data_IF_448605353435
#
_entry.id   IF_448605353435
#
_cell.length_a   1.000
_cell.length_b   1.000
_cell.length_c   1.000
_cell.angle_alpha   90.00
_cell.angle_beta   90.00
_cell.angle_gamma   90.00
#
_symmetry.space_group_name_H-M   'P 1'
#
loop_
_entity.id
_entity.type
_entity.pdbx_description
1 polymer ?
#
# COMPACT_ATOMS: atom_id res chain seq x y z
N UNK A 1 -18.46 19.40 -6.65
CA UNK A 1 -19.22 19.15 -7.75
C UNK A 1 -19.88 17.72 -7.08
N UNK A 2 -21.20 17.17 -7.26
CA UNK A 2 -21.62 16.33 -6.59
C UNK A 2 -21.37 15.10 -7.82
N UNK A 3 -20.23 14.05 -8.16
CA UNK A 3 -20.04 12.92 -9.11
C UNK A 3 -21.34 12.47 -9.21
N UNK A 4 -21.33 12.53 -10.58
CA UNK A 4 -22.99 11.66 -11.12
C UNK A 4 -23.05 10.70 -11.54
N UNK A 5 -22.76 9.30 -11.01
CA UNK A 5 -22.67 8.21 -11.96
C UNK A 5 -23.44 7.74 -13.51
N UNK A 6 -22.56 6.95 -14.12
CA UNK A 6 -23.42 6.82 -15.36
C UNK A 6 -24.49 6.18 -15.76
N UNK A 7 -25.37 5.85 -16.40
CA UNK A 7 -26.12 4.51 -16.32
C UNK A 7 -25.11 3.29 -16.11
N UNK A 8 -24.46 2.95 -16.76
CA UNK A 8 -23.83 1.48 -17.06
C UNK A 8 -23.17 1.42 -15.55
N UNK A 9 -22.58 2.53 -14.88
CA UNK A 9 -21.76 1.96 -13.14
C UNK A 9 -23.07 1.87 -12.88
N UNK A 10 -24.24 2.21 -12.35
CA UNK A 10 -25.23 2.72 -11.85
C UNK A 10 -25.94 1.41 -12.24
N UNK A 11 -26.24 0.76 -13.33
CA UNK A 11 -26.46 -1.23 -13.76
C UNK A 11 -25.78 -1.95 -12.79
N UNK A 12 -24.71 -1.93 -13.29
CA UNK A 12 -23.31 -2.67 -12.51
C UNK A 12 -23.52 -2.29 -11.51
N UNK A 13 -23.67 -1.63 -10.29
CA UNK A 13 -23.96 -1.64 -8.98
C UNK A 13 -24.89 -2.12 -8.85
N UNK A 14 -26.05 -2.51 -9.12
CA UNK A 14 -27.52 -2.67 -9.05
C UNK A 14 -27.37 -4.37 -9.59
N UNK A 15 -26.76 -4.80 -10.16
CA UNK A 15 -26.04 -6.46 -9.70
C UNK A 15 -25.60 -6.91 -9.03
N UNK A 16 -24.73 -6.33 -8.06
CA UNK A 16 -24.16 -6.29 -7.06
C UNK A 16 -24.75 -6.56 -5.78
N UNK A 17 -25.93 -5.41 -5.96
CA UNK A 17 -26.54 -5.51 -4.94
C UNK A 17 -27.32 -6.66 -4.18
N UNK A 18 -27.73 -7.73 -5.17
CA UNK A 18 -28.11 -9.38 -4.86
C UNK A 18 -26.68 -10.01 -3.55
N UNK A 19 -25.97 -9.22 -3.89
CA UNK A 19 -24.36 -10.26 -3.70
C UNK A 19 -24.40 -9.91 -2.59
N UNK A 20 -23.95 -8.24 -2.33
CA UNK A 20 -23.72 -7.68 -0.72
C UNK A 20 -24.89 -7.92 0.03
N UNK A 21 -26.42 -7.90 -0.44
CA UNK A 21 -27.55 -8.19 0.81
C UNK A 21 -27.19 -10.31 1.37
N UNK A 22 -26.75 -10.66 0.59
CA UNK A 22 -26.32 -12.19 1.14
C UNK A 22 -25.02 -11.87 2.41
N UNK A 23 -23.88 -10.86 1.95
CA UNK A 23 -22.90 -10.31 3.24
C UNK A 23 -23.93 -9.63 4.13
N UNK A 24 -24.58 -8.96 4.17
CA UNK A 24 -25.59 -8.23 5.09
C UNK A 24 -26.28 -9.25 5.80
N UNK A 25 -26.78 -10.76 5.35
CA UNK A 25 -27.64 -11.80 6.22
C UNK A 25 -26.31 -12.57 6.86
N UNK A 26 -25.32 -12.51 6.77
CA UNK A 26 -23.92 -12.99 7.75
C UNK A 26 -23.60 -12.18 8.26
N UNK A 27 -23.60 -10.50 8.65
CA UNK A 27 -23.02 -9.70 9.17
C UNK A 27 -22.35 -9.81 10.59
N UNK A 28 -23.56 -10.59 11.11
CA UNK A 28 -23.16 -11.05 12.37
C UNK A 28 -21.71 -12.19 12.96
N UNK A 29 -21.53 -12.69 11.89
CA UNK A 29 -21.05 -14.15 11.99
C UNK A 29 -19.27 -14.01 11.19
N UNK A 30 -19.55 -12.83 10.07
CA UNK A 30 -18.33 -12.17 8.84
C UNK A 30 -17.28 -11.83 10.05
N UNK A 31 -16.23 -12.60 10.08
CA UNK A 31 -14.97 -11.91 10.61
C UNK A 31 -14.37 -10.96 10.13
N UNK A 32 -14.45 -10.09 8.68
CA UNK A 32 -14.26 -9.20 8.70
C UNK A 32 -14.99 -7.96 8.99
N UNK A 33 -16.23 -8.30 9.68
CA UNK A 33 -17.11 -7.13 10.33
C UNK A 33 -16.82 -7.01 11.70
N UNK A 34 -16.45 -8.19 12.61
CA UNK A 34 -16.01 -8.58 13.70
C UNK A 34 -15.13 -7.78 13.78
N UNK A 35 -13.70 -7.84 12.94
CA UNK A 35 -12.59 -7.27 13.17
C UNK A 35 -12.66 -5.69 13.06
N UNK A 36 -13.51 -5.18 12.19
CA UNK A 36 -13.59 -3.77 11.90
C UNK A 36 -14.40 -2.90 13.23
N UNK A 37 -15.25 -3.78 13.62
CA UNK A 37 -16.22 -3.56 14.91
C UNK A 37 -14.55 -3.12 16.07
N UNK A 38 -13.84 -4.54 16.40
CA UNK A 38 -12.81 -4.64 17.37
C UNK A 38 -11.62 -3.12 17.19
N UNK A 39 -11.26 -2.58 16.12
CA UNK A 39 -11.10 -1.47 15.66
C UNK A 39 -11.35 -0.36 16.06
N UNK A 40 -12.55 -0.41 15.37
CA UNK A 40 -13.79 0.65 15.69
C UNK A 40 -13.54 1.40 16.99
N UNK A 41 -14.07 0.39 17.99
CA UNK A 41 -13.34 0.44 19.90
C UNK A 41 -12.36 0.64 19.97
N UNK A 42 -11.25 0.34 19.30
CA UNK A 42 -10.21 0.66 19.85
C UNK A 42 -9.93 1.89 19.80
N UNK A 43 -10.06 2.49 18.02
CA UNK A 43 -9.88 3.91 17.63
C UNK A 43 -10.62 4.56 18.48
N UNK A 44 -11.96 4.51 18.87
CA UNK A 44 -13.04 5.07 19.68
C UNK A 44 -12.13 5.72 20.94
N UNK A 45 -11.28 4.83 21.27
CA UNK A 45 -10.73 5.23 22.67
C UNK A 45 -9.34 5.92 22.36
N UNK A 46 -8.42 5.30 21.57
CA UNK A 46 -7.08 5.81 21.63
C UNK A 46 -6.54 7.10 20.72
N UNK A 47 -7.67 7.83 19.95
CA UNK A 47 -7.79 8.43 18.76
C UNK A 47 -8.66 9.70 19.01
N UNK A 48 -9.24 9.57 20.17
CA UNK A 48 -9.99 11.09 20.53
C UNK A 48 -9.04 11.68 20.57
N UNK A 49 -9.51 13.39 21.11
CA UNK A 49 -8.55 14.78 20.91
C UNK A 49 -7.84 14.39 22.01
N UNK A 50 -8.01 14.07 23.54
CA UNK A 50 -7.89 14.03 24.84
C UNK A 50 -6.68 12.76 24.83
N UNK A 51 -7.18 11.74 24.19
CA UNK A 51 -6.25 9.88 24.07
C UNK A 51 -4.85 10.69 23.58
N UNK A 52 -5.16 11.39 22.77
CA UNK A 52 -3.67 12.18 21.93
C UNK A 52 -3.03 12.82 22.52
N UNK A 53 -3.87 13.44 23.37
CA UNK A 53 -2.84 14.23 24.42
C UNK A 53 -1.23 13.41 25.50
N UNK A 54 -2.27 12.30 25.67
CA UNK A 54 -1.15 11.36 26.00
C UNK A 54 -0.96 10.34 25.73
N UNK A 55 -0.33 10.33 24.41
CA UNK A 55 -0.72 9.05 23.70
C UNK A 55 0.75 9.08 23.86
N UNK A 56 1.40 7.65 24.72
CA UNK A 56 2.43 7.12 24.71
C UNK A 56 3.01 6.10 23.22
N UNK A 57 4.07 5.86 23.48
CA UNK A 57 4.60 4.48 22.35
C UNK A 57 3.94 3.26 22.29
N UNK A 58 3.20 3.02 23.66
CA UNK A 58 2.26 1.83 23.64
C UNK A 58 0.87 2.27 23.03
N UNK A 59 0.33 3.43 23.29
CA UNK A 59 -1.14 3.44 22.48
C UNK A 59 -0.72 3.71 21.16
N UNK A 60 0.25 4.39 20.36
CA UNK A 60 0.64 4.53 19.10
C UNK A 60 0.76 3.47 18.75
N UNK A 61 1.85 2.24 19.25
CA UNK A 61 1.90 1.20 18.85
C UNK A 61 0.71 0.23 18.45
N UNK A 62 -0.52 0.26 19.53
CA UNK A 62 -1.80 -0.51 19.52
C UNK A 62 -2.06 0.08 17.95
N UNK A 63 -2.25 1.43 17.64
CA UNK A 63 -2.87 1.76 16.64
C UNK A 63 -2.60 1.55 15.47
N UNK A 64 -1.23 1.83 15.62
CA UNK A 64 -0.41 1.20 13.92
C UNK A 64 -0.24 0.01 13.70
N UNK A 65 -0.28 -0.63 14.63
CA UNK A 65 -0.05 -2.44 14.19
C UNK A 65 -1.37 -2.77 14.14
N UNK A 66 -2.27 -2.34 14.59
CA UNK A 66 -3.31 -2.46 14.20
C UNK A 66 -3.89 -2.01 12.69
N UNK A 67 -3.11 -1.38 12.08
CA UNK A 67 -3.83 -1.66 10.33
C UNK A 67 -3.98 -2.66 9.78
N UNK A 68 -4.89 -2.42 9.07
CA UNK A 68 -4.90 -3.22 8.03
C UNK A 68 -3.63 -2.84 7.16
N UNK A 69 -3.30 -2.10 6.54
CA UNK A 69 -1.57 -2.04 5.63
C UNK A 69 -0.85 -2.46 6.32
N UNK A 70 -0.87 -2.32 7.79
CA UNK A 70 -0.19 -2.97 9.09
C UNK A 70 0.07 -4.67 9.00
N UNK A 71 -0.57 -5.27 8.19
CA UNK A 71 -0.52 -6.82 8.11
C UNK A 71 0.77 -6.93 7.61
N UNK A 72 0.78 -6.73 6.04
CA UNK A 72 2.12 -6.70 5.36
C UNK A 72 3.80 -7.20 6.41
N UNK A 73 3.09 -6.49 7.50
CA UNK A 73 4.46 -6.39 8.53
C UNK A 73 4.37 -7.49 9.53
N UNK A 74 5.17 -8.52 9.44
CA UNK A 74 5.46 -9.57 10.54
C UNK A 74 6.11 -9.37 11.59
N UNK A 75 6.91 -7.92 11.87
CA UNK A 75 7.47 -7.60 12.48
C UNK A 75 7.08 -6.12 12.89
N UNK A 76 5.57 -6.35 13.45
CA UNK A 76 4.90 -4.91 14.31
C UNK A 76 5.49 -3.66 15.14
N UNK A 77 6.73 -4.50 16.18
CA UNK A 77 7.37 -3.66 16.97
C UNK A 77 8.38 -2.63 16.25
N UNK A 78 9.19 -3.63 15.04
CA UNK A 78 10.02 -2.92 14.21
C UNK A 78 9.21 -1.81 13.58
N UNK A 79 8.38 -2.24 13.13
CA UNK A 79 7.56 -0.82 11.89
C UNK A 79 7.39 0.18 13.14
N UNK A 80 6.58 0.02 14.29
CA UNK A 80 6.62 1.00 15.05
C UNK A 80 7.92 1.62 15.37
N UNK A 81 8.50 1.11 15.74
CA UNK A 81 10.46 1.92 15.89
C UNK A 81 10.79 2.45 15.26
N UNK A 82 10.70 2.07 13.91
CA UNK A 82 11.05 2.58 12.74
C UNK A 82 10.26 4.04 12.17
N UNK A 83 8.99 3.84 12.35
CA UNK A 83 7.93 5.02 12.12
C UNK A 83 8.31 6.35 13.43
N UNK A 84 9.15 6.02 14.34
CA UNK A 84 9.07 6.54 15.89
C UNK A 84 10.87 7.03 15.68
N UNK A 85 11.37 6.17 14.84
CA UNK A 85 13.35 7.21 14.33
C UNK A 85 13.24 7.72 13.67
N UNK A 86 11.95 7.31 12.59
CA UNK A 86 12.04 8.28 11.01
C UNK A 86 11.05 9.99 11.40
N UNK A 87 10.57 9.88 12.53
CA UNK A 87 9.39 10.91 12.47
C UNK A 87 9.50 11.85 14.31
N UNK A 88 10.28 11.22 15.53
CA UNK A 88 9.99 10.94 16.43
C UNK A 88 8.40 10.41 16.79
N UNK A 89 7.89 10.32 18.09
CA UNK A 89 6.71 9.71 18.32
C UNK A 89 5.85 11.43 18.87
N UNK A 90 6.27 12.36 19.35
CA UNK A 90 5.87 14.02 19.70
C UNK A 90 5.33 14.38 18.30
N UNK A 91 6.38 14.19 17.10
CA UNK A 91 5.75 14.67 16.13
C UNK A 91 5.02 13.83 15.46
N UNK A 92 4.73 12.50 15.43
CA UNK A 92 3.71 11.75 15.10
C UNK A 92 2.28 12.06 15.60
N UNK A 93 2.49 11.94 16.85
CA UNK A 93 1.26 12.89 17.69
C UNK A 93 0.88 13.48 17.18
N UNK A 94 1.31 14.78 17.35
CA UNK A 94 1.00 16.40 16.60
C UNK A 94 0.38 15.81 15.35
N UNK A 95 1.22 15.39 14.45
CA UNK A 95 0.55 15.46 13.08
C UNK A 95 -0.76 14.40 13.17
N UNK A 96 -1.18 13.64 13.88
CA UNK A 96 -1.96 12.94 13.88
C UNK A 96 -3.40 13.59 14.54
N UNK A 97 -2.73 14.52 15.06
CA UNK A 97 -3.94 15.51 15.36
C UNK A 97 -4.53 16.68 14.51
N UNK A 98 -3.86 16.89 14.02
CA UNK A 98 -3.75 17.73 12.94
C UNK A 98 -4.47 17.01 11.68
N UNK A 99 -4.02 15.79 11.46
CA UNK A 99 -4.55 14.97 10.32
C UNK A 99 -6.40 14.77 10.96
N UNK A 100 -6.56 14.26 12.22
CA UNK A 100 -7.47 13.83 12.36
C UNK A 100 -8.57 15.11 12.58
N UNK A 101 -8.25 16.02 13.51
CA UNK A 101 -9.03 16.40 14.40
C UNK A 101 -8.96 18.70 13.95
N UNK A 102 -7.76 18.58 12.81
CA UNK A 102 -7.34 19.49 12.26
C UNK A 102 -8.60 20.61 11.78
N UNK A 103 -8.52 21.95 11.59
CA UNK A 103 -9.41 22.60 10.98
C UNK A 103 -9.43 22.74 9.38
N UNK A 104 -10.42 22.89 8.94
CA UNK A 104 -10.00 22.97 7.37
C UNK A 104 -10.35 22.15 6.56
N UNK A 105 -10.49 21.85 4.91
CA UNK A 105 -10.76 20.41 4.40
C UNK A 105 -9.76 19.35 4.53
N UNK A 106 -10.29 18.23 4.34
CA UNK A 106 -9.61 16.78 4.86
C UNK A 106 -8.73 16.76 4.29
N UNK A 107 -8.52 16.95 2.70
CA UNK A 107 -7.63 17.09 1.38
C UNK A 107 -6.62 17.35 1.80
N UNK A 108 -6.67 18.94 2.32
CA UNK A 108 -5.34 20.06 2.92
C UNK A 108 -4.82 18.87 4.05
N UNK A 109 -5.62 18.51 4.92
CA UNK A 109 -4.79 17.97 6.28
C UNK A 109 -4.22 16.60 5.95
N UNK A 110 -4.81 16.24 5.17
CA UNK A 110 -3.89 14.54 4.03
C UNK A 110 -3.15 15.39 3.81
N UNK A 111 -2.79 15.77 2.77
CA UNK A 111 -1.66 16.18 2.25
C UNK A 111 -0.76 16.89 3.05
N UNK A 112 -0.77 18.07 4.42
CA UNK A 112 0.08 17.78 5.09
C UNK A 112 0.23 17.31 5.83
N UNK A 113 -0.57 16.06 6.58
CA UNK A 113 0.36 14.81 7.21
C UNK A 113 1.48 13.96 6.53
N UNK A 114 0.84 13.65 4.84
CA UNK A 114 1.91 13.40 4.18
C UNK A 114 3.26 13.41 3.32
N UNK A 115 3.42 14.50 3.68
CA UNK A 115 4.37 15.93 3.38
C UNK A 115 5.17 15.62 4.84
N UNK A 116 4.68 15.26 6.07
CA UNK A 116 5.21 15.84 7.14
C UNK A 116 5.89 14.31 7.89
N UNK A 117 4.71 13.26 7.77
CA UNK A 117 5.31 12.06 8.20
C UNK A 117 5.86 11.20 6.80
N UNK A 118 7.06 10.64 7.20
CA UNK A 118 7.65 9.20 6.49
C UNK A 118 6.97 7.94 7.13
N UNK A 119 6.69 7.06 6.14
CA UNK A 119 6.46 5.47 5.94
C UNK A 119 5.04 5.35 6.34
N UNK A 120 4.27 6.26 6.20
CA UNK A 120 2.36 6.07 6.24
C UNK A 120 1.78 6.33 4.61
N UNK A 121 1.65 5.45 3.74
CA UNK A 121 1.14 5.59 2.80
C UNK A 121 -0.52 6.36 2.80
N UNK A 122 -0.92 6.11 1.90
CA UNK A 122 -2.29 6.85 1.67
C UNK A 122 -3.18 6.14 1.96
N UNK A 123 -2.83 4.43 2.05
CA UNK A 123 -4.15 3.44 2.77
C UNK A 123 -3.72 3.84 4.38
N UNK A 124 -2.85 3.65 4.87
CA UNK A 124 -2.55 3.69 6.33
C UNK A 124 -3.36 5.51 6.87
N UNK A 125 -3.17 6.42 5.92
CA UNK A 125 -3.58 7.84 5.95
C UNK A 125 -4.99 7.68 6.02
N UNK A 126 -5.61 7.19 5.35
CA UNK A 126 -7.04 6.83 4.76
C UNK A 126 -7.80 6.39 5.58
N UNK A 127 -7.30 5.26 5.97
CA UNK A 127 -7.58 4.42 7.38
C UNK A 127 -7.99 5.05 8.04
N UNK A 128 -7.15 5.25 9.06
CA UNK A 128 -7.17 6.70 9.88
C UNK A 128 -8.53 7.39 9.94
N UNK A 129 -8.47 7.87 9.17
CA UNK A 129 -9.38 8.99 8.58
C UNK A 129 -10.69 8.21 8.77
N UNK A 130 -11.29 7.36 8.13
CA UNK A 130 -12.48 6.22 7.88
C UNK A 130 -12.43 5.74 9.43
N UNK A 131 -11.91 5.45 9.91
CA UNK A 131 -12.45 4.91 11.28
C UNK A 131 -12.66 6.12 12.22
N UNK A 132 -12.25 7.01 12.12
CA UNK A 132 -12.75 7.99 13.16
C UNK A 132 -13.50 9.26 12.57
N UNK A 133 -13.30 9.33 11.36
CA UNK A 133 -14.87 10.22 10.22
C UNK A 133 -15.52 9.43 9.58
N UNK A 134 -16.09 8.09 9.52
CA UNK A 134 -16.67 6.87 8.69
C UNK A 134 -17.88 7.40 7.56
N UNK A 135 -18.35 8.88 8.64
CA UNK A 135 -19.68 9.41 7.98
C UNK A 135 -19.26 10.43 6.28
N UNK A 136 -17.85 10.42 6.48
CA UNK A 136 -17.06 11.31 5.27
C UNK A 136 -15.81 11.04 4.46
N UNK A 137 -15.35 10.27 5.27
CA UNK A 137 -13.88 9.57 4.92
C UNK A 137 -13.90 8.32 4.26
N UNK A 138 -13.26 8.21 3.30
CA UNK A 138 -13.34 6.60 3.02
C UNK A 138 -12.26 6.13 2.62
N UNK A 139 -11.87 4.66 2.74
CA UNK A 139 -10.75 4.02 2.85
C UNK A 139 -9.85 3.75 1.30
N UNK A 140 -8.71 4.13 1.15
CA UNK A 140 -8.44 4.09 -0.23
C UNK A 140 -7.05 3.43 0.29
N UNK A 141 -7.46 1.69 -0.80
CA UNK A 141 -6.65 0.91 -0.30
C UNK A 141 -6.74 -0.24 -2.01
N UNK A 142 -5.58 -1.07 -1.96
CA UNK A 142 -5.68 -2.11 -3.31
C UNK A 142 -7.20 -2.62 -4.26
N UNK A 143 -7.78 -3.30 -2.91
CA UNK A 143 -9.49 -4.04 -2.62
C UNK A 143 -10.29 -2.84 -3.06
N UNK A 144 -10.17 -1.52 -2.54
CA UNK A 144 -11.28 -0.35 -3.22
C UNK A 144 -10.81 0.05 -4.60
N UNK A 145 -9.89 0.13 -4.85
CA UNK A 145 -9.14 0.27 -6.23
C UNK A 145 -9.83 -0.48 -7.27
N UNK A 146 -9.38 -1.90 -6.81
CA UNK A 146 -9.57 -2.88 -7.78
C UNK A 146 -11.24 -3.30 -7.72
N UNK A 147 -12.23 -3.30 -6.80
CA UNK A 147 -13.57 -3.29 -6.76
C UNK A 147 -14.20 -1.99 -8.07
N UNK A 148 -13.52 -0.82 -7.78
CA UNK A 148 -14.23 0.34 -8.24
C UNK A 148 -14.04 -0.09 -9.49
N UNK A 149 -12.70 -0.42 -10.24
CA UNK A 149 -12.40 -0.94 -11.70
C UNK A 149 -13.53 -1.72 -12.28
N UNK A 150 -13.67 -3.21 -11.17
CA UNK A 150 -14.78 -4.20 -11.79
C UNK A 150 -16.06 -3.24 -11.91
N UNK A 151 -16.81 -2.20 -11.25
CA UNK A 151 -17.74 -1.39 -11.46
C UNK A 151 -17.73 -0.33 -12.16
N UNK A 152 -16.45 -0.30 -13.27
CA UNK A 152 -16.43 0.40 -14.32
C UNK A 152 -15.99 1.57 -14.40
N UNK A 153 -15.32 2.29 -13.08
CA UNK A 153 -14.95 3.52 -12.94
C UNK A 153 -13.57 3.89 -13.68
N UNK A 154 -12.62 3.11 -13.95
CA UNK A 154 -11.30 2.96 -14.74
C UNK A 154 -11.17 4.15 -15.58
N UNK A 155 -11.96 4.27 -16.22
CA UNK A 155 -11.66 5.06 -17.60
C UNK A 155 -12.15 6.88 -16.73
N UNK A 156 -13.33 6.90 -15.96
CA UNK A 156 -14.19 8.10 -15.56
C UNK A 156 -13.15 8.45 -14.28
N UNK A 157 -12.33 8.10 -13.39
CA UNK A 157 -11.51 8.09 -12.43
C UNK A 157 -9.96 7.57 -12.28
N UNK A 158 -9.18 8.55 -13.23
CA UNK A 158 -8.02 8.06 -13.65
C UNK A 158 -6.75 7.71 -12.06
N UNK A 159 -7.04 8.30 -11.56
CA UNK A 159 -6.80 7.99 -10.08
C UNK A 159 -7.02 6.59 -10.08
N UNK A 160 -7.56 6.11 -10.42
CA UNK A 160 -7.75 4.29 -9.78
C UNK A 160 -6.32 3.88 -9.73
N UNK A 161 -5.28 4.27 -10.58
CA UNK A 161 -4.01 3.70 -11.46
C UNK A 161 -3.23 4.17 -10.02
N UNK A 162 -3.32 4.92 -9.14
CA UNK A 162 -2.68 5.79 -8.28
C UNK A 162 -2.85 4.98 -6.66
N UNK A 163 -1.22 4.51 -5.94
CA UNK A 163 -1.45 3.99 -4.77
C UNK A 163 -1.63 5.37 -3.95
N UNK A 164 -0.42 5.79 -4.33
CA UNK A 164 -0.58 7.21 -3.45
C UNK A 164 -1.55 8.65 -4.43
N UNK A 165 -2.26 9.07 -3.45
CA UNK A 165 -3.03 10.42 -4.10
C UNK A 165 -3.08 11.91 -3.39
N UNK A 166 -3.47 12.55 -3.83
CA UNK A 166 -3.26 14.01 -3.41
C UNK A 166 -4.56 13.68 -2.63
N UNK A 167 -4.90 15.02 -1.60
CA UNK A 167 -5.41 15.65 -0.64
C UNK A 167 -6.75 15.88 -2.10
N UNK A 168 -6.42 16.37 -2.99
CA UNK A 168 -8.00 16.78 -3.76
C UNK A 168 -8.33 15.37 -4.47
N UNK A 169 -7.58 14.66 -4.96
CA UNK A 169 -7.90 13.11 -5.40
C UNK A 169 -8.70 12.61 -4.38
N UNK A 170 -8.25 12.66 -3.13
CA UNK A 170 -8.70 12.19 -1.99
C UNK A 170 -9.94 12.23 -1.61
N UNK A 171 -10.53 13.88 -1.82
CA UNK A 171 -11.53 14.40 -1.94
C UNK A 171 -12.62 14.12 -2.86
N UNK A 172 -11.95 14.11 -4.03
CA UNK A 172 -12.93 13.15 -5.16
C UNK A 172 -13.38 11.83 -5.07
N UNK A 173 -12.46 10.82 -4.38
CA UNK A 173 -12.87 9.54 -4.06
C UNK A 173 -14.17 9.87 -2.86
N UNK A 174 -13.93 10.54 -1.77
CA UNK A 174 -15.07 11.03 -1.15
C UNK A 174 -16.53 11.28 -1.91
N UNK A 175 -16.13 11.86 -2.64
CA UNK A 175 -17.46 12.48 -3.38
C UNK A 175 -18.30 11.83 -3.84
N UNK A 176 -16.88 10.08 -4.85
CA UNK A 176 -17.72 9.11 -5.43
C UNK A 176 -18.16 8.30 -4.39
N UNK A 177 -17.54 7.86 -3.14
CA UNK A 177 -17.65 6.90 -2.36
C UNK A 177 -19.75 7.56 -2.07
N UNK A 178 -19.45 8.80 -1.86
CA UNK A 178 -21.41 9.39 -1.61
C UNK A 178 -22.23 9.09 -2.66
N UNK A 179 -21.54 9.39 -3.69
CA UNK A 179 -22.27 9.02 -5.37
C UNK A 179 -22.74 7.50 -5.12
N UNK A 180 -21.95 6.58 -4.93
CA UNK A 180 -22.04 4.83 -4.80
C UNK A 180 -23.10 4.84 -3.63
N UNK A 181 -22.90 5.23 -2.14
CA UNK A 181 -23.88 5.45 -1.14
C UNK A 181 -25.42 5.56 -1.25
N UNK A 182 -25.24 6.77 -2.52
CA UNK A 182 -26.20 7.25 -2.99
C UNK A 182 -27.19 6.52 -3.79
N UNK A 183 -26.70 5.75 -4.74
CA UNK A 183 -27.37 4.69 -5.43
C UNK A 183 -27.62 3.40 -4.29
N UNK A 184 -27.00 2.83 -3.60
CA UNK A 184 -26.97 1.84 -2.65
C UNK A 184 -28.50 2.12 -1.90
N UNK A 185 -28.71 2.99 -1.45
CA UNK A 185 -29.70 3.56 -1.03
C UNK A 185 -30.87 3.55 -1.80
N UNK A 186 -30.97 4.47 -2.88
CA UNK A 186 -31.88 3.92 -4.13
C UNK A 186 -32.60 1.76 -4.57
N UNK A 187 -32.01 1.40 -3.87
CA UNK A 187 -32.03 -0.17 -4.06
C UNK A 187 -32.25 -0.72 -1.87
N UNK A 188 -32.69 0.20 -1.22
CA UNK A 188 -33.02 0.00 -0.07
C UNK A 188 -31.86 -0.54 0.96
N UNK A 189 -31.01 -0.31 0.48
CA UNK A 189 -29.77 -0.23 1.52
C UNK A 189 -29.55 1.01 1.75
N UNK A 190 -30.03 1.65 3.25
CA UNK A 190 -29.64 2.67 3.72
C UNK A 190 -28.87 2.58 5.14
N UNK A 191 -28.81 3.44 5.51
CA UNK A 191 -27.41 3.70 7.01
C UNK A 191 -25.77 3.54 6.63
N UNK A 192 -25.61 2.61 5.57
CA UNK A 192 -24.45 2.85 5.13
C UNK A 192 -23.53 3.69 5.75
N UNK A 193 -22.29 3.75 6.80
CA UNK A 193 -20.85 4.69 6.24
C UNK A 193 -20.44 4.50 5.40
N UNK A 194 -18.72 5.17 5.11
CA UNK A 194 -18.28 4.64 3.75
C UNK A 194 -17.32 3.35 4.37
N UNK A 195 -17.57 2.82 5.95
CA UNK A 195 -16.52 2.08 6.15
C UNK A 195 -17.53 0.54 5.69
N UNK A 196 -18.94 1.19 5.79
CA UNK A 196 -20.27 0.30 5.03
C UNK A 196 -20.24 -0.09 3.67
N UNK A 197 -19.49 0.95 3.21
CA UNK A 197 -19.51 1.11 1.56
C UNK A 197 -18.03 0.26 1.61
N UNK A 198 -16.91 0.24 1.74
CA UNK A 198 -16.06 -0.13 1.91
C UNK A 198 -16.45 -1.78 2.00
N UNK A 199 -16.86 -1.91 2.51
CA UNK A 199 -17.52 -3.69 2.90
C UNK A 199 -18.63 -4.01 1.33
N UNK A 200 -19.21 -3.32 0.96
CA UNK A 200 -19.95 -3.30 -0.44
C UNK A 200 -18.64 -3.97 -1.45
N UNK A 201 -18.02 -2.43 -1.63
CA UNK A 201 -16.84 -2.97 -2.24
C UNK A 201 -15.59 -3.80 -2.20
N UNK A 202 -15.45 -4.91 -1.01
CA UNK A 202 -15.44 -5.67 -0.47
C UNK A 202 -15.75 -6.86 -1.07
N UNK A 203 -17.07 -6.94 -1.37
CA UNK A 203 -18.10 -8.07 -1.52
C UNK A 203 -17.85 -8.39 -3.36
N UNK A 204 -17.86 -7.07 -4.27
CA UNK A 204 -17.60 -6.67 -5.26
C UNK A 204 -16.02 -7.74 -5.68
N UNK A 205 -15.23 -7.08 -4.93
CA UNK A 205 -13.87 -7.31 -5.46
C UNK A 205 -13.49 -9.20 -5.07
N UNK A 206 -14.33 -9.67 -3.78
CA UNK A 206 -14.21 -11.15 -3.30
C UNK A 206 -14.90 -11.70 -4.67
N UNK A 207 -16.33 -11.66 -4.97
CA UNK A 207 -16.92 -12.16 -6.02
C UNK A 207 -16.32 -11.71 -7.19
N UNK A 208 -16.03 -11.19 -7.08
CA UNK A 208 -14.96 -10.88 -8.83
C UNK A 208 -14.12 -11.76 -8.77
N UNK A 209 -13.37 -11.91 -7.75
CA UNK A 209 -11.87 -13.14 -7.67
C UNK A 209 -12.82 -14.65 -8.07
N UNK A 210 -13.88 -14.68 -7.30
CA UNK A 210 -14.23 -15.76 -6.76
C UNK A 210 -14.63 -16.49 -8.71
N UNK A 211 -15.10 -15.38 -9.41
CA UNK A 211 -15.09 -16.20 -10.94
C UNK A 211 -14.48 -16.09 -11.32
N UNK A 212 -13.37 -16.29 -11.27
CA UNK A 212 -12.31 -16.84 -12.23
C UNK A 212 -12.29 -18.08 -11.74
N UNK A 213 -11.26 -18.73 -12.88
CA UNK A 213 -11.43 -19.76 -12.95
C UNK A 213 -10.39 -20.52 -12.33
N UNK A 214 -10.16 -21.42 -11.42
CA UNK A 214 -8.97 -21.61 -10.67
C UNK A 214 -7.68 -21.27 -11.41
N UNK A 215 -7.81 -21.78 -12.67
CA UNK A 215 -5.93 -21.94 -13.50
C UNK A 215 -6.02 -20.32 -13.27
N UNK A 216 -6.50 -19.50 -13.12
CA UNK A 216 -6.13 -17.94 -13.70
C UNK A 216 -6.12 -17.45 -12.08
N UNK A 217 -6.64 -17.94 -10.85
CA UNK A 217 -6.37 -17.69 -9.25
C UNK A 217 -4.83 -18.22 -9.15
N UNK A 218 -3.93 -19.29 -9.58
CA UNK A 218 -2.47 -19.02 -10.13
C UNK A 218 -2.72 -18.30 -11.37
N UNK A 219 -1.31 -17.20 -11.69
CA UNK A 219 -1.58 -16.33 -12.69
C UNK A 219 -0.41 -17.10 -13.83
N UNK A 220 -1.42 -17.78 -15.19
CA UNK A 220 -0.70 -18.27 -16.09
C UNK A 220 0.59 -17.11 -16.80
N UNK A 221 2.21 -17.96 -16.84
CA UNK A 221 2.78 -16.77 -17.20
C UNK A 221 2.19 -16.01 -18.30
N UNK A 222 2.64 -14.76 -17.81
CA UNK A 222 1.66 -14.02 -19.16
C UNK A 222 1.30 -14.36 -20.42
N UNK A 223 0.63 -14.23 -21.24
CA UNK A 223 0.37 -13.64 -22.67
C UNK A 223 1.19 -12.29 -23.03
N UNK A 224 1.99 -11.93 -24.20
CA UNK A 224 2.22 -10.52 -23.99
C UNK A 224 1.18 -9.41 -24.40
N UNK A 225 0.93 -9.01 -23.08
CA UNK A 225 -0.15 -7.91 -23.13
C UNK A 225 0.31 -6.70 -22.59
N UNK A 226 -0.29 -5.62 -23.20
CA UNK A 226 0.64 -3.95 -23.32
C UNK A 226 1.32 -3.73 -22.52
N UNK A 227 2.00 -2.54 -22.82
CA UNK A 227 3.13 -2.08 -21.77
C UNK A 227 2.09 -1.75 -20.39
N UNK A 228 2.88 -2.08 -19.52
CA UNK A 228 2.39 -2.19 -18.30
C UNK A 228 2.68 -0.63 -17.29
N UNK A 229 2.34 0.24 -17.44
CA UNK A 229 2.17 1.45 -16.89
C UNK A 229 1.76 1.21 -15.24
N UNK A 230 3.50 0.92 -14.57
CA UNK A 230 3.04 0.44 -12.99
C UNK A 230 3.45 1.34 -12.25
N UNK A 231 3.09 1.71 -11.08
CA UNK A 231 3.83 2.51 -9.85
C UNK A 231 4.95 2.67 -9.69
N UNK A 232 5.57 3.76 -9.68
CA UNK A 232 7.32 3.67 -8.94
C UNK A 232 7.14 3.75 -7.81
N UNK A 233 6.63 4.36 -6.94
CA UNK A 233 6.56 4.14 -5.23
C UNK A 233 5.89 3.26 -4.95
N UNK A 234 4.95 2.64 -5.40
CA UNK A 234 4.29 1.24 -5.21
C UNK A 234 5.43 0.04 -5.18
N UNK A 235 5.73 0.41 -6.41
CA UNK A 235 7.08 -0.68 -6.52
C UNK A 235 8.38 -0.86 -5.72
N UNK A 236 8.66 0.21 -5.28
CA UNK A 236 9.60 0.53 -4.30
C UNK A 236 8.83 -0.11 -3.05
N UNK A 237 8.11 0.34 -2.24
CA UNK A 237 7.34 -0.04 -1.06
C UNK A 237 7.15 -1.91 -1.28
N UNK A 238 6.62 -2.36 -2.39
CA UNK A 238 6.52 -3.70 -2.89
C UNK A 238 8.41 -4.49 -2.47
N UNK A 239 9.00 -3.76 -3.03
CA UNK A 239 10.74 -4.10 -2.80
C UNK A 239 11.32 -4.26 -1.24
N UNK A 240 10.75 -2.88 -0.73
CA UNK A 240 11.17 -3.21 0.73
C UNK A 240 10.71 -4.20 1.49
N UNK A 241 9.06 -4.10 1.24
CA UNK A 241 8.55 -5.18 2.18
C UNK A 241 8.72 -6.60 2.25
N UNK A 242 9.45 -7.01 0.51
CA UNK A 242 10.41 -8.35 0.23
C UNK A 242 11.60 -8.33 1.16
N UNK A 243 12.17 -7.37 0.99
CA UNK A 243 13.62 -7.59 1.64
C UNK A 243 12.98 -7.67 3.06
N UNK A 244 12.24 -6.87 3.73
CA UNK A 244 12.49 -7.46 5.11
C UNK A 244 11.74 -8.72 5.51
N UNK A 245 10.69 -9.14 4.76
CA UNK A 245 9.87 -10.37 5.05
C UNK A 245 11.66 -11.48 5.15
N UNK A 246 12.11 -11.09 4.15
CA UNK A 246 13.65 -12.31 4.17
C UNK A 246 14.37 -12.23 4.74
N UNK A 247 14.39 -10.63 6.10
CA UNK A 247 15.39 -11.18 6.84
C UNK A 247 16.39 -9.84 6.72
N UNK A 248 16.44 -8.51 5.62
CA UNK A 248 17.37 -8.08 5.23
C UNK A 248 16.50 -6.52 5.94
N UNK A 249 17.63 -5.64 6.38
CA UNK A 249 17.02 -3.78 6.76
C UNK A 249 17.00 -3.50 5.54
N UNK A 250 15.80 -3.27 5.44
CA UNK A 250 15.28 -3.08 3.75
C UNK A 250 15.19 -1.43 3.98
N UNK A 251 15.93 -0.25 3.59
CA UNK A 251 15.31 1.04 3.20
C UNK A 251 15.12 1.55 1.77
N UNK A 252 14.36 2.93 1.70
CA UNK A 252 13.90 3.25 1.02
C UNK A 252 14.95 4.97 0.45
N UNK A 253 15.30 5.23 -0.37
CA UNK A 253 15.45 6.27 -1.49
C UNK A 253 17.28 6.32 -0.13
N UNK A 254 17.67 6.09 -0.25
CA UNK A 254 19.33 5.25 0.55
C UNK A 254 20.05 6.06 0.22
N UNK A 255 21.13 7.52 0.15
CA UNK A 255 22.57 7.96 -0.23
C UNK A 255 23.56 6.47 0.29
N UNK A 256 24.00 5.81 -0.79
CA UNK A 256 24.75 4.36 -0.58
C UNK A 256 26.40 4.76 -1.10
N UNK A 257 26.79 5.94 -1.79
CA UNK A 257 27.96 6.72 -2.13
C UNK A 257 28.25 8.27 -2.60
N UNK A 258 28.62 8.91 -2.49
CA UNK A 258 28.79 10.57 -2.83
C UNK A 258 28.03 10.29 -3.95
N UNK A 259 26.95 11.10 -3.81
CA UNK A 259 25.98 11.47 -5.18
C UNK A 259 25.30 9.70 -5.86
N UNK A 260 25.29 9.24 -5.20
CA UNK A 260 24.36 7.87 -5.67
C UNK A 260 23.09 7.84 -4.40
N UNK A 261 21.89 8.25 -5.22
CA UNK A 261 21.03 7.62 -4.04
C UNK A 261 19.72 6.99 -4.77
N UNK A 262 19.96 5.80 -3.96
CA UNK A 262 19.29 4.32 -4.79
C UNK A 262 17.81 4.23 -4.09
N UNK A 263 17.22 3.73 -4.99
CA UNK A 263 15.46 3.78 -4.97
C UNK A 263 14.95 2.54 -3.33
N UNK A 264 15.97 1.51 -3.79
CA UNK A 264 16.17 0.54 -2.50
C UNK A 264 17.53 -0.03 -2.05
N UNK A 265 17.77 -0.48 -0.77
CA UNK A 265 19.12 -0.67 -0.49
C UNK A 265 18.23 -1.85 0.74
N UNK A 266 18.62 -3.00 0.60
CA UNK A 266 19.14 -3.90 1.41
C UNK A 266 19.89 -4.77 1.94
N UNK A 267 20.15 -4.86 3.25
CA UNK A 267 21.39 -4.76 3.94
C UNK A 267 21.17 -6.02 5.02
N UNK A 268 22.33 -6.86 5.08
CA UNK A 268 21.99 -7.90 6.21
C UNK A 268 23.47 -7.87 6.64
N UNK A 269 23.40 -7.75 8.22
CA UNK A 269 25.17 -8.31 8.37
C UNK A 269 24.88 -9.66 8.28
N UNK A 270 26.38 -10.05 8.16
CA UNK A 270 26.68 -11.64 8.23
C UNK A 270 27.57 -11.43 9.29
N UNK A 271 27.27 -12.20 11.08
CA UNK A 271 27.90 -12.01 12.40
C UNK A 271 28.78 -10.88 12.57
N UNK A 272 29.44 -11.07 12.30
CA UNK A 272 30.72 -10.79 12.57
C UNK A 272 32.30 -10.14 11.84
N UNK A 273 31.58 -10.52 10.35
CA UNK A 273 32.08 -11.08 8.90
C UNK A 273 32.00 -9.68 8.19
N UNK A 274 31.21 -9.09 8.43
CA UNK A 274 30.56 -7.69 8.22
C UNK A 274 29.52 -7.54 7.52
N UNK A 275 28.74 -6.59 6.31
CA UNK A 275 27.82 -6.28 5.78
C UNK A 275 27.71 -6.77 4.46
N UNK A 276 26.61 -6.93 3.88
CA UNK A 276 26.27 -7.46 2.81
C UNK A 276 25.48 -6.35 2.16
N UNK A 277 25.09 -5.78 1.30
CA UNK A 277 24.15 -5.05 0.63
C UNK A 277 23.41 -5.36 -1.16
N UNK A 278 22.41 -5.10 -1.34
CA UNK A 278 21.91 -5.18 -2.58
C UNK A 278 21.31 -3.86 -3.15
N UNK A 279 21.17 -3.51 -3.75
CA UNK A 279 20.87 -2.45 -4.42
C UNK A 279 19.60 -2.35 -5.56
N UNK A 280 18.87 -1.60 -5.37
CA UNK A 280 17.72 -1.70 -6.41
C UNK A 280 17.47 -0.38 -6.81
N UNK A 281 16.98 -0.21 -8.00
CA UNK A 281 16.78 0.56 -8.88
C UNK A 281 14.93 0.55 -9.67
N UNK A 282 14.21 1.22 -9.81
CA UNK A 282 13.12 0.92 -10.23
C UNK A 282 12.76 1.78 -11.52
N UNK A 283 13.12 1.16 -12.70
CA UNK A 283 13.40 2.04 -14.41
C UNK A 283 12.00 1.91 -14.49
N UNK A 284 10.71 2.73 -14.83
CA UNK A 284 9.82 3.38 -15.00
C UNK A 284 9.58 3.97 -16.21
N UNK A 285 10.52 5.01 -16.25
CA UNK A 285 10.51 6.53 -16.98
C UNK A 285 12.07 6.92 -16.89
N UNK A 286 12.16 7.71 -17.59
CA UNK A 286 13.79 8.65 -17.73
C UNK A 286 14.87 7.82 -18.44
N UNK A 287 15.94 8.85 -18.12
CA UNK A 287 17.33 8.16 -19.05
C UNK A 287 18.20 7.01 -18.49
N UNK A 288 18.00 5.82 -19.47
CA UNK A 288 19.15 5.06 -18.83
C UNK A 288 20.41 5.19 -18.53
N UNK A 289 21.23 6.06 -19.37
CA UNK A 289 22.26 6.45 -18.98
C UNK A 289 22.39 6.74 -17.46
N UNK A 290 21.23 7.76 -17.45
CA UNK A 290 21.16 8.32 -15.86
C UNK A 290 21.10 7.23 -14.80
N UNK A 291 20.60 6.19 -15.30
CA UNK A 291 20.29 4.77 -14.34
C UNK A 291 21.84 4.18 -14.33
N UNK A 292 22.28 4.11 -15.24
CA UNK A 292 23.57 3.27 -15.33
C UNK A 292 24.52 4.12 -14.52
N UNK A 293 24.67 5.62 -14.84
CA UNK A 293 25.58 6.16 -14.26
C UNK A 293 25.21 5.79 -12.66
N UNK A 294 24.09 6.32 -11.87
CA UNK A 294 23.78 5.89 -10.43
C UNK A 294 24.27 4.67 -10.19
N UNK A 295 24.14 3.56 -10.67
CA UNK A 295 24.35 1.83 -10.95
C UNK A 295 25.63 2.41 -10.27
N UNK A 296 26.55 2.14 -11.42
CA UNK A 296 28.12 2.83 -11.11
C UNK A 296 28.90 3.17 -10.14
N UNK A 297 28.09 4.22 -9.86
CA UNK A 297 28.24 4.86 -8.54
C UNK A 297 28.22 4.16 -7.13
N UNK A 298 27.01 2.98 -7.06
CA UNK A 298 26.73 2.52 -5.96
C UNK A 298 27.66 1.39 -5.98
N UNK A 299 28.44 0.47 -7.01
CA UNK A 299 29.08 -0.29 -7.35
C UNK A 299 30.16 -0.07 -6.56
N UNK A 300 31.15 1.32 -6.05
CA UNK A 300 32.37 1.59 -5.57
C UNK A 300 32.45 1.56 -3.93
N UNK A 301 30.83 1.23 -3.83
CA UNK A 301 30.82 0.78 -2.23
C UNK A 301 31.16 -0.70 -1.84
N UNK A 302 31.77 -1.08 -1.33
CA UNK A 302 32.50 -2.14 -1.16
C UNK A 302 31.50 -2.96 -0.50
N UNK A 303 30.35 -2.76 -0.05
CA UNK A 303 29.11 -3.45 0.88
C UNK A 303 28.47 -3.96 -0.20
N UNK A 304 28.24 -3.18 -1.45
CA UNK A 304 27.39 -3.66 -2.25
C UNK A 304 28.00 -5.04 -3.82
N UNK A 305 27.15 -6.26 -2.99
CA UNK A 305 27.87 -7.01 -3.46
C UNK A 305 26.59 -7.50 -4.81
N UNK A 306 25.73 -6.81 -5.53
CA UNK A 306 24.32 -6.95 -6.21
C UNK A 306 24.06 -5.78 -6.79
N UNK A 307 24.16 -5.18 -8.15
CA UNK A 307 22.63 -4.14 -8.63
C UNK A 307 21.05 -4.76 -9.05
N UNK A 308 20.53 -4.38 -8.85
CA UNK A 308 18.95 -5.21 -9.13
C UNK A 308 18.44 -4.20 -10.34
N UNK A 309 18.15 -4.53 -10.96
CA UNK A 309 17.47 -3.42 -11.98
C UNK A 309 16.20 -4.13 -12.11
N UNK A 310 15.09 -3.00 -11.93
CA UNK A 310 13.04 -3.37 -11.78
C UNK A 310 12.71 -3.03 -12.53
N UNK A 311 12.38 -3.55 -14.01
CA UNK A 311 11.23 -3.22 -15.38
C UNK A 311 10.36 -3.94 -16.18
N UNK A 312 9.48 -3.34 -16.90
CA UNK A 312 8.89 -3.64 -17.84
C UNK A 312 9.99 -4.61 -18.50
N UNK A 313 9.49 -5.99 -18.78
CA UNK A 313 9.96 -6.56 -20.27
C UNK A 313 10.71 -5.83 -20.77
N UNK A 314 10.06 -5.35 -21.91
CA UNK A 314 10.38 -4.55 -22.85
C UNK A 314 11.67 -3.63 -22.63
N UNK A 315 11.56 -3.09 -21.18
CA UNK A 315 12.61 -2.11 -20.71
C UNK A 315 13.80 -2.76 -20.58
N UNK A 316 13.73 -3.91 -19.64
CA UNK A 316 14.70 -4.92 -19.50
C UNK A 316 15.89 -5.06 -20.33
N UNK A 317 15.83 -5.36 -21.63
CA UNK A 317 15.69 -5.66 -22.67
C UNK A 317 16.12 -4.68 -23.49
N UNK A 318 16.01 -3.27 -23.54
CA UNK A 318 16.83 -2.16 -24.01
C UNK A 318 17.95 -2.18 -23.04
N UNK A 319 17.44 -1.70 -21.82
CA UNK A 319 18.98 -2.12 -20.86
C UNK A 319 19.85 -2.71 -21.15
N UNK A 320 19.54 -4.36 -20.91
CA UNK A 320 20.61 -5.11 -21.51
C UNK A 320 21.52 -4.97 -22.90
N UNK A 321 20.80 -4.39 -23.66
CA UNK A 321 21.49 -3.76 -24.75
C UNK A 321 22.41 -2.74 -24.49
N UNK A 322 22.17 -1.79 -24.03
CA UNK A 322 22.99 -0.34 -23.32
C UNK A 322 24.27 -0.95 -22.37
N UNK A 323 23.90 -2.20 -21.49
CA UNK A 323 24.99 -2.54 -20.37
C UNK A 323 25.68 -3.65 -21.23
N UNK A 324 25.68 -3.65 -22.28
CA UNK A 324 26.56 -5.34 -22.47
C UNK A 324 28.00 -4.39 -23.31
N UNK A 325 27.56 -3.05 -23.54
CA UNK A 325 28.68 -2.52 -23.65
C UNK A 325 29.96 -1.84 -22.88
N UNK A 326 29.58 -2.50 -21.07
CA UNK A 326 30.04 -1.93 -20.13
C UNK A 326 31.15 -2.83 -19.95
N UNK A 327 32.26 -3.06 -18.79
CA UNK A 327 33.16 -3.31 -18.14
C UNK A 327 32.71 -4.89 -17.82
N UNK A 328 32.86 -5.69 -17.66
CA UNK A 328 32.75 -6.92 -17.50
C UNK A 328 32.58 -7.33 -15.74
N UNK A 329 33.26 -6.53 -15.08
CA UNK A 329 32.92 -6.34 -13.73
C UNK A 329 31.78 -5.33 -13.05
N UNK A 330 31.18 -4.91 -14.14
CA UNK A 330 29.56 -4.35 -13.88
C UNK A 330 28.45 -5.04 -14.04
N UNK A 331 29.00 -5.84 -15.31
CA UNK A 331 27.84 -6.63 -16.12
C UNK A 331 27.49 -7.98 -15.40
N UNK A 332 28.31 -8.22 -14.43
CA UNK A 332 28.76 -9.73 -13.64
C UNK A 332 27.87 -9.20 -12.31
N UNK A 333 27.83 -7.96 -11.79
CA UNK A 333 27.73 -7.37 -10.68
C UNK A 333 25.52 -7.32 -10.89
N UNK A 334 25.07 -5.97 -12.15
CA UNK A 334 23.93 -6.73 -12.73
C UNK A 334 22.99 -7.69 -12.80
N UNK A 335 22.03 -7.46 -11.66
CA UNK A 335 20.57 -8.05 -12.27
C UNK A 335 19.75 -7.52 -12.43
N UNK A 336 18.77 -8.59 -13.15
CA UNK A 336 17.35 -8.12 -13.40
C UNK A 336 16.51 -8.18 -12.61
N UNK A 337 15.09 -7.97 -12.65
CA UNK A 337 13.39 -8.48 -11.60
C UNK A 337 12.63 -7.54 -12.78
N UNK A 338 12.03 -8.85 -13.49
CA UNK A 338 10.32 -8.27 -14.10
C UNK A 338 9.47 -7.52 -13.21
N UNK A 339 8.77 -6.14 -13.31
CA UNK A 339 7.87 -5.56 -12.41
C UNK A 339 7.04 -6.99 -12.52
N UNK A 340 6.01 -7.50 -12.55
CA UNK A 340 5.93 -8.83 -12.85
C UNK A 340 5.67 -9.61 -11.35
N UNK A 341 6.72 -10.13 -11.76
CA UNK A 341 7.53 -11.16 -10.69
C UNK A 341 7.61 -10.26 -9.15
N UNK A 342 8.13 -9.02 -9.52
CA UNK A 342 8.31 -8.26 -8.27
C UNK A 342 7.20 -8.52 -7.11
N UNK A 343 5.89 -8.21 -8.20
CA UNK A 343 4.89 -8.00 -7.91
C UNK A 343 3.76 -8.90 -7.10
N UNK A 344 4.31 -9.89 -7.92
CA UNK A 344 3.97 -11.44 -7.39
C UNK A 344 4.64 -12.20 -6.24
N UNK A 345 5.97 -11.69 -6.05
CA UNK A 345 6.64 -12.10 -5.19
C UNK A 345 6.16 -11.26 -3.84
N UNK A 346 5.62 -9.85 -3.65
CA UNK A 346 4.65 -9.12 -2.71
C UNK A 346 3.25 -10.38 -2.74
N UNK A 347 2.62 -10.74 -3.23
CA UNK A 347 1.34 -11.12 -3.03
C UNK A 347 1.38 -12.48 -2.57
N UNK A 348 2.34 -13.40 -2.95
CA UNK A 348 2.83 -14.42 -2.29
C UNK A 348 3.17 -14.59 -1.14
N UNK A 349 4.26 -13.27 -0.49
CA UNK A 349 4.57 -12.79 1.01
C UNK A 349 3.36 -12.57 1.75
N UNK A 350 2.56 -11.58 1.31
CA UNK A 350 0.90 -11.22 1.83
C UNK A 350 0.12 -12.60 2.21
N UNK A 351 -0.13 -13.89 1.08
CA UNK A 351 -0.41 -14.74 1.34
C UNK A 351 0.11 -15.55 2.33
N UNK A 352 1.08 -15.80 2.12
CA UNK A 352 2.22 -16.73 3.71
C UNK A 352 2.30 -15.56 4.85
N UNK A 353 2.07 -14.56 5.18
CA UNK A 353 2.15 -13.66 6.13
C UNK A 353 0.79 -13.75 6.77
N UNK A 354 -0.22 -13.90 6.28
CA UNK A 354 -1.49 -14.29 6.61
C UNK A 354 -2.06 -15.42 7.00
N UNK A 355 -1.43 -16.95 6.00
CA UNK A 355 -1.28 -18.21 6.77
C UNK A 355 -0.30 -17.98 8.63
N UNK A 356 1.03 -17.69 8.31
CA UNK A 356 1.67 -17.79 9.36
C UNK A 356 1.46 -16.86 10.82
N UNK A 357 0.23 -15.82 10.37
CA UNK A 357 -0.05 -15.15 11.28
C UNK A 357 -1.34 -15.80 12.27
N UNK A 358 -1.89 -16.82 11.79
CA UNK A 358 -2.65 -17.61 12.70
C UNK A 358 -2.03 -18.80 13.68
N UNK A 359 -0.62 -18.42 13.57
CA UNK A 359 0.74 -19.78 14.49
C UNK A 359 0.85 -18.50 15.29
N UNK A 360 0.77 -17.25 15.60
CA UNK A 360 0.40 -16.36 17.11
C UNK A 360 2.02 -16.09 17.57
N UNK A 361 3.13 -16.75 16.46
CA UNK A 361 4.37 -17.30 16.87
C UNK A 361 5.32 -16.23 17.50
N UNK A 362 4.85 -15.31 17.26
CA UNK A 362 5.16 -13.95 17.80
C UNK A 362 3.96 -12.50 18.60
N UNK A 363 3.69 -12.87 19.43
CA UNK A 363 3.01 -11.55 20.46
C UNK A 363 3.63 -10.17 20.09
N UNK A 364 2.36 -9.34 19.47
CA UNK A 364 2.58 -7.94 19.18
C UNK A 364 3.14 -7.50 20.83
N UNK A 365 4.11 -7.19 20.79
CA UNK A 365 4.29 -6.20 22.40
C UNK A 365 3.20 -5.15 22.26
N UNK A 366 2.38 -4.94 21.50
CA UNK A 366 1.12 -3.83 21.70
C UNK A 366 -0.15 -4.31 21.95
N UNK A 367 -0.41 -5.74 21.60
CA UNK A 367 -1.48 -6.77 22.38
C UNK A 367 -2.66 -6.21 21.58
N UNK A 368 -2.31 -5.93 20.07
CA UNK A 368 -3.23 -6.02 19.48
C UNK A 368 -3.33 -6.99 18.25
#
# INVERSE_FOLDING_TARGET
MSTRLSPTQQETIARYVPVFRRYLDDAENDSNLLEQQARRELYSQLLTPDALKHMGELEFGQVISSLWSSRLWGNKGYLVEKLIRDNTLPALVDELRRLLWGRGAVGTRFDAFRRAVKGMGAASITELLAFVHPERCGLWNDMARAALDVLGFREDFPTLRKAQISGDEYESFNDLLTAIQSELGAHRIDDLDFLGVNYFLFAVWENARERLPLSERVPPPPPEAPEEDFDHDEMVEHLVNIGQWLGFQAEKEKMVARGSRVDVLWQAQIGNLGVVSYVFEVQRRGSIDSLILNLQRAQNNPTVQRLIIVAAAENIDHIKGEIASLPESFRKSVGFMEVREALRAAELIGELSGIIGKLELVRSQFGV
#
